data_IF_641757331367
#
_entry.id   IF_641757331367
#
_cell.length_a   1.000
_cell.length_b   1.000
_cell.length_c   1.000
_cell.angle_alpha   90.00
_cell.angle_beta   90.00
_cell.angle_gamma   90.00
#
_symmetry.space_group_name_H-M   'P 1'
#
loop_
_entity.id
_entity.type
_entity.pdbx_description
1 polymer ?
#
# COMPACT_ATOMS: atom_id res chain seq x y z
N UNK A 1 19.90 43.28 29.44
CA UNK A 1 21.51 42.72 29.13
C UNK A 1 21.11 41.15 29.63
N UNK A 2 20.69 40.24 30.72
CA UNK A 2 21.06 39.29 30.46
C UNK A 2 20.11 38.23 29.31
N UNK A 3 18.79 38.54 29.19
CA UNK A 3 18.32 38.17 28.37
C UNK A 3 19.12 37.96 26.34
N UNK A 4 19.95 39.04 26.28
CA UNK A 4 20.52 39.40 25.11
C UNK A 4 21.75 38.56 24.38
N UNK A 5 22.10 38.44 26.50
CA UNK A 5 23.32 37.17 26.53
C UNK A 5 22.74 35.87 26.30
N UNK A 6 21.73 35.57 26.51
CA UNK A 6 21.16 34.19 26.03
C UNK A 6 20.70 33.79 25.06
N UNK A 7 20.43 34.94 24.25
CA UNK A 7 19.83 34.98 22.94
C UNK A 7 20.94 34.48 22.07
N UNK A 8 22.00 35.53 22.38
CA UNK A 8 23.37 35.42 22.00
C UNK A 8 24.04 34.03 21.69
N UNK A 9 24.22 33.34 23.12
CA UNK A 9 24.35 31.87 23.18
C UNK A 9 23.70 31.25 22.50
N UNK A 10 22.10 31.23 22.50
CA UNK A 10 21.60 30.30 21.84
C UNK A 10 21.67 30.14 20.21
N UNK A 11 22.05 31.61 19.80
CA UNK A 11 22.36 31.63 18.38
C UNK A 11 23.79 30.72 17.66
N UNK A 12 24.69 31.23 18.46
CA UNK A 12 26.04 30.23 18.27
C UNK A 12 25.86 28.70 18.22
N UNK A 13 24.92 28.20 19.35
CA UNK A 13 24.89 27.20 19.25
C UNK A 13 24.14 26.63 18.30
N UNK A 14 23.09 27.28 17.33
CA UNK A 14 22.37 27.01 16.24
C UNK A 14 22.88 26.92 15.01
N UNK A 15 24.29 27.70 14.96
CA UNK A 15 25.41 28.25 14.36
C UNK A 15 25.70 27.06 14.08
N UNK A 16 26.32 26.34 15.16
CA UNK A 16 27.48 25.51 15.56
C UNK A 16 27.22 24.19 14.95
N UNK A 17 25.22 24.25 15.22
CA UNK A 17 24.83 22.79 15.10
C UNK A 17 24.22 22.64 13.25
N UNK A 18 24.21 23.90 13.04
CA UNK A 18 23.95 24.07 11.10
C UNK A 18 25.04 24.01 10.94
N UNK A 19 26.25 24.46 11.38
CA UNK A 19 27.57 24.25 10.38
C UNK A 19 27.58 22.27 10.50
N UNK A 20 27.89 21.98 11.94
CA UNK A 20 28.13 20.60 11.48
C UNK A 20 27.44 19.49 11.27
N UNK A 21 25.84 19.85 10.72
CA UNK A 21 25.26 19.33 9.49
C UNK A 21 25.67 19.32 8.34
N UNK A 22 26.20 20.42 8.23
CA UNK A 22 26.24 21.34 6.34
C UNK A 22 28.06 20.35 6.20
N UNK A 23 28.94 20.11 6.83
CA UNK A 23 29.96 19.71 7.24
C UNK A 23 29.59 18.15 6.98
N UNK A 24 28.78 17.59 7.71
CA UNK A 24 28.50 15.81 7.55
C UNK A 24 27.64 15.63 6.44
N UNK A 25 27.02 16.60 5.43
CA UNK A 25 26.31 16.47 4.48
C UNK A 25 27.56 15.79 3.34
N UNK A 26 27.20 14.52 3.39
CA UNK A 26 28.20 14.03 2.06
C UNK A 26 27.61 14.45 0.56
N UNK A 27 28.05 15.04 -0.05
CA UNK A 27 27.62 15.16 -1.77
C UNK A 27 27.11 13.78 -2.16
N UNK A 28 25.96 14.09 -2.27
CA UNK A 28 24.98 12.34 -2.82
C UNK A 28 25.41 12.28 -4.15
N UNK A 29 26.27 12.10 -5.09
CA UNK A 29 26.29 11.91 -6.59
C UNK A 29 25.44 11.36 -6.92
N UNK A 30 24.58 11.84 -7.91
CA UNK A 30 23.05 11.33 -8.15
C UNK A 30 23.51 9.90 -9.03
N UNK A 31 24.62 9.63 -9.30
CA UNK A 31 25.06 8.53 -10.40
C UNK A 31 25.48 7.05 -9.79
N UNK A 32 25.96 7.33 -8.54
CA UNK A 32 26.18 5.86 -7.72
C UNK A 32 24.82 5.41 -6.35
N UNK A 33 23.47 5.65 -6.80
CA UNK A 33 22.68 5.26 -6.39
C UNK A 33 21.66 3.84 -7.41
N UNK A 34 22.42 3.02 -7.16
CA UNK A 34 21.42 1.56 -7.44
C UNK A 34 20.36 1.76 -6.65
N UNK A 35 19.24 1.90 -7.50
CA UNK A 35 17.61 2.35 -6.82
C UNK A 35 17.95 1.09 -5.63
N UNK A 36 17.50 1.12 -4.84
CA UNK A 36 17.59 -0.13 -3.49
C UNK A 36 16.26 -1.12 -4.30
N UNK A 37 17.29 -2.40 -4.41
CA UNK A 37 16.67 -3.29 -4.99
C UNK A 37 15.05 -3.93 -4.29
N UNK A 38 15.09 -3.48 -3.12
CA UNK A 38 13.66 -4.08 -1.90
C UNK A 38 13.00 -2.68 -1.64
N UNK A 39 11.90 -2.53 -1.95
CA UNK A 39 10.71 -1.86 -0.75
C UNK A 39 10.09 -2.19 0.02
N UNK A 40 9.94 -1.80 1.36
CA UNK A 40 9.82 -2.33 2.65
C UNK A 40 8.44 -1.09 2.75
N UNK A 41 7.19 -1.42 2.73
CA UNK A 41 5.88 -0.48 3.56
C UNK A 41 5.03 -1.29 4.15
N UNK A 42 4.05 -0.41 4.88
CA UNK A 42 3.12 -1.65 5.14
C UNK A 42 1.71 -1.35 4.41
N UNK A 43 2.01 -0.09 3.64
CA UNK A 43 0.65 -0.08 2.66
C UNK A 43 1.72 0.53 1.18
N UNK A 44 1.30 0.08 0.14
CA UNK A 44 1.64 0.81 -1.24
C UNK A 44 0.19 1.39 -1.89
N UNK A 45 0.15 2.67 -1.96
CA UNK A 45 -0.90 3.18 -2.44
C UNK A 45 -0.80 3.79 -3.96
N UNK A 46 -1.67 3.60 -5.22
CA UNK A 46 -1.81 4.21 -6.17
C UNK A 46 -2.72 5.24 -5.83
N UNK A 47 -2.71 6.47 -6.24
CA UNK A 47 -3.46 7.37 -5.98
C UNK A 47 -3.64 8.63 -7.69
N UNK A 48 -4.82 8.68 -7.76
CA UNK A 48 -4.95 10.13 -8.88
C UNK A 48 -4.90 11.61 -8.82
N UNK A 49 -5.33 11.87 -9.71
CA UNK A 49 -5.23 13.29 -9.85
C UNK A 49 -5.49 14.68 -8.28
N UNK A 50 -6.79 13.73 -7.63
CA UNK A 50 -7.44 14.15 -6.71
C UNK A 50 -7.30 13.52 -5.49
N UNK A 51 -5.94 12.73 -5.93
CA UNK A 51 -5.54 11.98 -4.32
C UNK A 51 -6.76 11.03 -3.87
N UNK A 52 -7.45 10.48 -4.89
CA UNK A 52 -8.03 9.01 -4.57
C UNK A 52 -7.56 8.09 -4.69
N UNK A 53 -7.27 7.37 -3.86
CA UNK A 53 -6.39 5.50 -4.06
C UNK A 53 -7.64 4.73 -5.31
N UNK A 54 -6.65 4.37 -5.79
CA UNK A 54 -7.36 3.69 -6.93
C UNK A 54 -6.72 2.02 -7.16
N UNK A 55 -5.31 2.07 -6.36
CA UNK A 55 -4.63 0.35 -5.64
C UNK A 55 -4.31 0.71 -5.06
N UNK A 56 -4.55 -0.57 -3.63
CA UNK A 56 -4.02 -0.55 -2.43
C UNK A 56 -3.24 -1.62 -2.31
N UNK A 57 -1.96 -2.02 -2.27
CA UNK A 57 -1.31 -3.22 -1.39
C UNK A 57 -0.91 -2.67 -0.16
N UNK A 58 -1.99 -4.04 0.71
CA UNK A 58 -1.45 -3.69 2.58
C UNK A 58 -1.83 -5.18 2.81
N UNK A 59 -1.77 -4.85 4.64
CA UNK A 59 -2.18 -6.47 5.06
C UNK A 59 -2.85 -6.17 5.14
N UNK A 60 -4.18 -7.50 5.22
CA UNK A 60 -5.63 -7.73 5.70
C UNK A 60 -5.60 -8.42 6.99
N UNK A 61 -6.46 -8.47 7.51
CA UNK A 61 -6.96 -8.71 9.41
C UNK A 61 -6.48 -9.77 9.52
N UNK A 62 -6.04 -10.65 9.08
CA UNK A 62 -5.55 -12.17 8.97
C UNK A 62 -3.91 -11.97 8.96
N UNK A 63 -3.42 -10.54 8.43
CA UNK A 63 -2.23 -10.49 8.17
C UNK A 63 -1.40 -10.81 7.06
N UNK A 64 -2.13 -11.81 6.49
CA UNK A 64 -2.32 -12.04 5.06
C UNK A 64 -2.07 -10.40 4.19
N UNK A 65 -1.25 -10.81 2.73
CA UNK A 65 -1.35 -9.61 1.96
C UNK A 65 -2.06 -9.77 1.23
N UNK A 66 -2.45 -8.05 0.69
CA UNK A 66 -4.05 -8.48 0.29
C UNK A 66 -3.85 -7.05 -0.89
N UNK A 67 -3.97 -7.21 -2.30
CA UNK A 67 -4.15 -6.38 -2.94
C UNK A 67 -6.10 -6.17 -3.42
N UNK A 68 -6.16 -4.63 -3.43
CA UNK A 68 -7.50 -4.17 -3.66
C UNK A 68 -7.29 -2.62 -5.09
N UNK A 69 -8.32 -2.89 -6.64
CA UNK A 69 -8.73 -2.25 -6.84
C UNK A 69 -9.98 -1.66 -7.10
N UNK A 70 -9.58 -0.11 -7.15
CA UNK A 70 -10.79 0.50 -7.07
C UNK A 70 -11.40 1.34 -8.45
N UNK A 71 -12.65 1.28 -8.61
CA UNK A 71 -12.89 2.24 -9.99
C UNK A 71 -13.31 3.39 -9.84
N UNK A 72 -13.07 3.92 -10.96
CA UNK A 72 -13.27 5.76 -10.54
C UNK A 72 -14.48 6.46 -9.76
N UNK A 73 -15.39 5.35 -9.06
CA UNK A 73 -15.98 5.98 -8.34
C UNK A 73 -15.43 5.48 -6.79
N UNK A 74 -14.64 5.32 -6.51
CA UNK A 74 -13.84 4.63 -5.66
C UNK A 74 -14.21 3.08 -5.06
N UNK A 75 -15.02 2.56 -6.06
CA UNK A 75 -15.98 1.33 -5.51
C UNK A 75 -14.31 0.01 -5.86
N UNK A 76 -14.45 -1.12 -4.77
CA UNK A 76 -13.72 -2.03 -4.88
C UNK A 76 -14.39 -2.74 -6.21
N UNK A 77 -13.45 -3.51 -7.02
CA UNK A 77 -13.81 -4.44 -8.48
C UNK A 77 -12.99 -5.04 -8.12
N UNK A 78 -11.50 -5.23 -7.63
CA UNK A 78 -10.87 -6.47 -7.56
C UNK A 78 -10.39 -6.58 -6.27
N UNK A 79 -10.20 -7.79 -5.27
CA UNK A 79 -9.72 -8.25 -4.36
C UNK A 79 -8.98 -9.64 -4.70
N UNK A 80 -7.45 -9.32 -3.91
CA UNK A 80 -6.94 -10.41 -4.20
C UNK A 80 -6.00 -10.45 -2.88
N UNK A 81 -6.12 -11.55 -1.92
CA UNK A 81 -5.73 -11.98 -0.73
C UNK A 81 -5.14 -13.44 -0.43
N UNK A 82 -3.98 -13.48 0.11
CA UNK A 82 -3.79 -14.53 0.91
C UNK A 82 -3.88 -14.78 1.96
N UNK A 83 -4.79 -15.97 2.08
CA UNK A 83 -5.24 -16.66 3.63
C UNK A 83 -4.27 -17.25 4.23
N UNK A 84 -4.76 -17.90 5.54
CA UNK A 84 -4.01 -18.57 6.76
C UNK A 84 -4.06 -20.06 5.93
N UNK A 85 -5.18 -19.99 4.81
CA UNK A 85 -5.49 -21.57 4.84
C UNK A 85 -5.07 -21.93 3.38
N UNK A 86 -4.88 -20.66 2.50
CA UNK A 86 -5.50 -20.73 1.29
C UNK A 86 -5.23 -18.88 0.29
N UNK A 87 -6.01 -18.87 -0.58
CA UNK A 87 -5.94 -17.96 -1.09
C UNK A 87 -7.04 -17.15 -2.25
N UNK A 88 -7.35 -16.37 -2.80
CA UNK A 88 -8.36 -15.74 -3.08
C UNK A 88 -8.48 -14.71 -3.94
N UNK A 89 -9.37 -14.87 -4.94
CA UNK A 89 -9.26 -13.81 -5.96
C UNK A 89 -10.60 -13.69 -6.60
N UNK A 90 -11.42 -12.48 -6.00
CA UNK A 90 -12.54 -11.95 -6.27
C UNK A 90 -13.02 -10.49 -7.42
N UNK A 91 -13.76 -10.98 -8.25
CA UNK A 91 -14.30 -9.60 -8.90
C UNK A 91 -15.66 -9.18 -8.50
N UNK A 92 -16.03 -8.21 -8.51
CA UNK A 92 -17.04 -7.67 -8.27
C UNK A 92 -17.45 -6.82 -9.56
N UNK A 93 -19.17 -6.97 -9.46
CA UNK A 93 -19.91 -6.46 -10.81
C UNK A 93 -20.00 -4.92 -10.16
N UNK A 94 -20.67 -3.92 -11.19
CA UNK A 94 -20.88 -2.72 -10.50
C UNK A 94 -21.96 -2.79 -9.94
N UNK A 95 -22.49 -3.42 -9.38
CA UNK A 95 -23.66 -3.09 -7.81
C UNK A 95 -22.93 -3.29 -6.49
N UNK A 96 -21.42 -3.63 -7.26
CA UNK A 96 -20.76 -4.21 -5.90
C UNK A 96 -20.56 -5.37 -5.13
N UNK A 97 -21.29 -6.50 -6.11
CA UNK A 97 -21.54 -7.72 -5.42
C UNK A 97 -20.74 -8.62 -6.20
N UNK A 98 -20.02 -9.86 -5.89
CA UNK A 98 -19.62 -10.97 -6.52
C UNK A 98 -19.67 -11.37 -7.38
N UNK A 99 -18.81 -11.78 -8.88
CA UNK A 99 -19.66 -12.23 -9.73
C UNK A 99 -18.58 -13.05 -10.00
N UNK A 100 -17.52 -13.30 -9.86
CA UNK A 100 -16.45 -13.88 -10.20
C UNK A 100 -15.26 -14.09 -9.29
N UNK A 101 -15.38 -15.34 -8.61
CA UNK A 101 -14.57 -15.94 -7.67
C UNK A 101 -13.39 -17.47 -7.69
N UNK A 102 -11.94 -16.90 -7.35
CA UNK A 102 -11.55 -18.14 -7.82
C UNK A 102 -10.75 -18.66 -6.36
N UNK A 103 -10.96 -19.16 -5.78
CA UNK A 103 -10.28 -19.70 -4.40
C UNK A 103 -9.71 -21.18 -4.35
N UNK A 104 -8.57 -20.98 -3.66
CA UNK A 104 -8.12 -22.56 -3.13
C UNK A 104 -8.04 -22.64 -1.17
N UNK A 105 -8.29 -23.44 -0.75
CA UNK A 105 -8.22 -24.21 0.31
C UNK A 105 -7.21 -25.46 0.60
N UNK A 106 -7.27 -25.97 2.06
CA UNK A 106 -6.75 -27.13 2.56
C UNK A 106 -8.06 -28.19 1.77
N UNK A 107 -9.40 -27.18 1.78
CA UNK A 107 -10.74 -28.17 1.26
C UNK A 107 -10.27 -28.21 -0.01
N UNK A 108 -9.87 -27.54 -1.04
CA UNK A 108 -9.52 -27.51 -2.41
C UNK A 108 -10.11 -26.47 -3.48
N UNK A 109 -9.84 -26.56 -4.59
CA UNK A 109 -9.75 -25.34 -5.17
C UNK A 109 -10.93 -25.54 -5.82
N UNK A 110 -11.66 -23.85 -6.35
CA UNK A 110 -12.92 -23.55 -7.22
C UNK A 110 -13.15 -22.19 -8.45
N UNK A 111 -13.60 -22.31 -8.97
CA UNK A 111 -14.22 -21.03 -9.58
C UNK A 111 -15.23 -20.60 -9.59
N UNK A 112 -15.84 -20.03 -8.80
CA UNK A 112 -17.48 -19.87 -8.85
C UNK A 112 -18.06 -18.63 -9.66
N UNK A 113 -18.42 -18.87 -11.07
CA UNK A 113 -19.29 -17.53 -11.82
C UNK A 113 -20.12 -17.22 -10.73
N UNK A 114 -21.20 -16.50 -10.93
CA UNK A 114 -22.22 -15.57 -10.34
C UNK A 114 -22.77 -14.70 -11.14
N UNK A 115 -24.08 -15.21 -11.70
CA UNK A 115 -24.91 -14.62 -12.23
C UNK A 115 -25.65 -13.35 -11.96
N UNK A 116 -26.27 -12.53 -12.72
CA UNK A 116 -27.19 -11.05 -12.06
C UNK A 116 -28.31 -11.53 -10.78
N UNK A 117 -28.73 -12.57 -11.23
CA UNK A 117 -29.51 -13.50 -10.85
C UNK A 117 -29.60 -14.55 -9.94
N UNK A 118 -27.82 -14.12 -9.11
CA UNK A 118 -27.64 -14.78 -8.00
C UNK A 118 -27.45 -16.29 -8.23
N UNK A 119 -27.50 -16.69 -9.53
CA UNK A 119 -27.18 -17.84 -9.55
C UNK A 119 -25.89 -18.49 -9.32
N UNK A 120 -25.29 -19.24 -9.06
CA UNK A 120 -24.20 -19.69 -9.00
C UNK A 120 -23.37 -20.95 -9.84
N UNK A 121 -22.21 -21.24 -10.75
CA UNK A 121 -22.09 -22.31 -11.33
C UNK A 121 -20.41 -22.13 -10.68
N UNK A 122 -20.38 -23.64 -10.22
CA UNK A 122 -18.83 -23.79 -9.90
C UNK A 122 -17.81 -24.61 -10.62
N UNK A 123 -17.23 -24.54 -10.97
CA UNK A 123 -16.49 -24.96 -11.55
C UNK A 123 -14.96 -26.07 -10.46
N UNK A 124 -14.97 -27.11 -10.09
CA UNK A 124 -13.70 -27.53 -9.08
C UNK A 124 -12.86 -29.05 -10.06
N UNK A 125 -11.93 -29.02 -9.90
CA UNK A 125 -11.40 -30.29 -9.92
C UNK A 125 -11.78 -31.55 -10.40
#
# INVERSE_FOLDING_TARGET
MRSQRFVALLTVVNLGILASLLLAAKPTNPSDTVAPSVVRAQAIELVDADGNVRVQLHLGQDGGGSLRMRDAKGEVRVKMQALPDGAGLLFLNGNTEPAVQLGTSEKGTGLTLIDLDKKERVIAP
#
